data_IF_875505311594
#
_entry.id   IF_875505311594
#
_cell.length_a   1.000
_cell.length_b   1.000
_cell.length_c   1.000
_cell.angle_alpha   90.00
_cell.angle_beta   90.00
_cell.angle_gamma   90.00
#
_symmetry.space_group_name_H-M   'P 1'
#
loop_
_entity.id
_entity.type
_entity.pdbx_description
1 polymer ?
#
# COMPACT_ATOMS: atom_id res chain seq x y z
N UNK A 1 7.00 -4.60 -5.27
CA UNK A 1 5.88 -4.32 -7.02
C UNK A 1 6.90 -3.41 -7.92
N UNK A 2 6.63 -3.64 -9.30
CA UNK A 2 7.81 -3.09 -9.58
C UNK A 2 8.17 -1.43 -9.86
N UNK A 3 9.07 -0.94 -9.49
CA UNK A 3 9.36 0.42 -9.52
C UNK A 3 8.89 1.62 -10.31
N UNK A 4 8.85 0.79 -11.42
CA UNK A 4 9.00 1.86 -12.58
C UNK A 4 7.45 2.01 -12.57
N UNK A 5 6.56 1.43 -11.99
CA UNK A 5 4.61 1.43 -12.48
C UNK A 5 3.98 1.89 -11.09
N UNK A 6 4.50 1.25 -10.08
CA UNK A 6 3.90 1.04 -8.70
C UNK A 6 4.68 2.19 -7.35
N UNK A 7 3.75 3.36 -7.03
CA UNK A 7 4.35 4.18 -6.19
C UNK A 7 5.13 3.35 -5.25
N UNK A 8 4.09 2.12 -4.32
CA UNK A 8 4.56 1.29 -3.68
C UNK A 8 6.48 0.68 -3.96
N UNK A 9 6.08 -0.02 -5.21
CA UNK A 9 7.88 -0.78 -5.42
C UNK A 9 8.95 0.45 -5.70
N UNK A 10 8.51 2.01 -6.08
CA UNK A 10 9.41 3.17 -5.90
C UNK A 10 10.32 3.45 -4.46
N UNK A 11 8.78 3.32 -3.26
CA UNK A 11 9.07 3.75 -1.72
C UNK A 11 9.66 2.56 -1.47
N UNK A 12 9.64 1.56 -1.68
CA UNK A 12 10.29 0.40 -1.55
C UNK A 12 11.96 0.60 -2.13
N UNK A 13 12.19 1.10 -3.22
CA UNK A 13 13.93 1.40 -3.46
C UNK A 13 13.74 2.87 -2.70
N UNK A 14 13.42 3.79 -2.27
CA UNK A 14 13.82 4.59 -1.57
C UNK A 14 14.37 4.41 -0.30
N UNK A 15 13.56 3.43 0.56
CA UNK A 15 14.59 2.53 1.58
C UNK A 15 15.22 1.99 1.79
N UNK A 16 16.05 1.03 1.03
CA UNK A 16 17.04 0.40 0.45
C UNK A 16 17.88 1.31 -0.11
N UNK A 17 17.94 2.09 -0.17
CA UNK A 17 19.05 3.25 -1.12
C UNK A 17 19.14 3.85 0.56
N UNK A 18 18.17 4.48 0.84
CA UNK A 18 18.68 5.43 2.31
C UNK A 18 19.12 4.50 3.85
N UNK A 19 19.29 3.92 3.90
CA UNK A 19 19.50 2.58 4.18
C UNK A 19 21.03 1.70 4.29
N UNK A 20 20.94 2.60 2.64
CA UNK A 20 22.52 2.07 1.84
C UNK A 20 22.80 0.03 1.76
N UNK A 21 21.43 -0.15 1.65
CA UNK A 21 21.30 -1.85 1.64
C UNK A 21 21.17 -2.22 0.00
N UNK A 22 21.12 -1.26 -0.56
CA UNK A 22 20.11 -1.97 -2.21
C UNK A 22 21.37 -2.52 -2.71
N UNK A 23 22.48 -2.12 -2.95
CA UNK A 23 23.57 -2.66 -3.77
C UNK A 23 23.66 -4.08 -3.30
N UNK A 24 23.69 -4.33 -1.65
CA UNK A 24 23.58 -5.82 -1.62
C UNK A 24 22.80 -6.50 -1.31
N UNK A 25 21.28 -6.15 -1.88
CA UNK A 25 20.16 -7.09 -2.69
C UNK A 25 19.33 -7.30 -3.75
N UNK A 26 20.46 -6.23 -4.57
CA UNK A 26 19.86 -5.64 -6.02
C UNK A 26 20.03 -6.73 -7.16
N UNK A 27 20.77 -7.42 -6.72
CA UNK A 27 20.85 -9.23 -7.36
C UNK A 27 19.35 -10.08 -6.85
N UNK A 28 19.24 -9.98 -5.64
CA UNK A 28 18.06 -10.54 -5.00
C UNK A 28 16.75 -10.01 -5.24
N UNK A 29 16.49 -8.93 -6.19
CA UNK A 29 15.18 -8.47 -5.86
C UNK A 29 14.03 -8.94 -7.01
N UNK A 30 12.93 -9.71 -6.37
CA UNK A 30 12.04 -9.91 -7.39
C UNK A 30 10.96 -8.95 -7.33
N UNK A 31 10.14 -8.74 -8.30
CA UNK A 31 9.64 -7.73 -8.91
C UNK A 31 7.88 -8.09 -9.02
N UNK A 32 7.05 -8.37 -8.10
CA UNK A 32 5.67 -8.34 -8.87
C UNK A 32 4.66 -7.52 -9.35
N UNK A 33 4.53 -7.33 -10.55
CA UNK A 33 3.56 -6.10 -11.05
C UNK A 33 2.63 -5.32 -10.43
N UNK A 34 2.30 -5.60 -9.17
CA UNK A 34 1.29 -4.97 -8.10
C UNK A 34 1.57 -5.28 -6.89
N UNK A 35 1.61 -4.66 -5.41
CA UNK A 35 0.88 -5.02 -3.99
C UNK A 35 0.52 -6.44 -4.11
N UNK A 36 -0.56 -6.76 -4.87
CA UNK A 36 -0.98 -7.84 -4.29
C UNK A 36 -0.31 -9.20 -4.94
N UNK A 37 0.43 -9.37 -5.66
CA UNK A 37 1.52 -9.98 -6.60
C UNK A 37 2.62 -10.25 -5.56
N UNK A 38 3.42 -9.05 -4.80
CA UNK A 38 4.31 -9.17 -4.06
C UNK A 38 3.86 -10.12 -3.04
N UNK A 39 2.93 -9.21 -2.63
CA UNK A 39 2.09 -10.37 -1.25
C UNK A 39 2.10 -11.79 -1.39
N UNK A 40 1.85 -12.45 -2.84
CA UNK A 40 1.61 -13.95 -2.96
C UNK A 40 3.13 -14.69 -3.14
N UNK A 41 4.18 -13.83 -3.61
CA UNK A 41 5.59 -14.04 -3.34
C UNK A 41 5.99 -14.14 -1.73
N UNK A 42 5.76 -12.91 -0.97
CA UNK A 42 5.48 -13.44 0.81
C UNK A 42 5.00 -14.64 1.31
N UNK A 43 3.57 -14.64 0.66
CA UNK A 43 3.07 -15.55 1.35
C UNK A 43 3.13 -17.12 1.36
N UNK A 44 3.31 -17.30 -0.09
CA UNK A 44 4.27 -18.43 -0.80
C UNK A 44 5.44 -18.97 -0.23
N UNK A 45 6.17 -17.92 0.23
CA UNK A 45 7.23 -18.17 0.74
C UNK A 45 8.54 -18.46 -0.75
N UNK A 46 7.98 -18.14 -1.98
CA UNK A 46 9.02 -17.76 -2.70
C UNK A 46 9.61 -16.42 -2.74
N UNK A 47 9.36 -15.48 -1.54
CA UNK A 47 10.49 -14.64 -1.52
C UNK A 47 10.00 -14.74 0.82
N UNK A 48 11.40 -14.74 0.98
CA UNK A 48 11.56 -14.47 2.00
C UNK A 48 11.04 -13.62 2.95
N UNK A 49 10.78 -11.96 2.63
CA UNK A 49 11.01 -11.15 3.08
C UNK A 49 10.26 -10.32 2.03
N UNK A 50 9.66 -8.81 1.97
CA UNK A 50 8.80 -8.23 1.12
C UNK A 50 8.52 -6.87 1.37
N UNK A 51 8.47 -5.89 0.54
CA UNK A 51 7.42 -4.56 0.89
C UNK A 51 5.94 -5.07 0.65
N UNK A 52 5.43 -4.31 1.41
CA UNK A 52 3.56 -4.43 1.38
C UNK A 52 3.11 -3.34 2.15
N UNK A 53 2.02 -2.80 1.74
CA UNK A 53 1.13 -2.36 2.51
C UNK A 53 0.88 -2.56 4.12
N UNK A 54 0.89 -1.43 5.05
CA UNK A 54 -0.13 -1.88 6.50
C UNK A 54 -1.26 -2.31 6.36
N UNK A 55 -1.92 -2.11 5.19
CA UNK A 55 -3.49 -2.10 5.14
C UNK A 55 -3.36 -3.60 4.86
N UNK A 56 -2.76 -4.16 3.99
CA UNK A 56 -2.51 -5.80 4.13
C UNK A 56 -2.20 -6.24 5.25
N UNK A 57 -1.65 -5.84 6.06
CA UNK A 57 -0.79 -6.53 7.19
C UNK A 57 -1.67 -6.17 8.20
N UNK A 58 -2.36 -5.36 7.98
CA UNK A 58 -3.84 -5.27 9.06
C UNK A 58 -5.30 -5.99 9.10
N UNK A 59 -4.82 -6.43 7.91
CA UNK A 59 -6.01 -7.10 7.24
C UNK A 59 -6.41 -8.50 8.50
N UNK A 60 -8.22 -8.61 8.37
CA UNK A 60 -8.73 -9.48 8.97
C UNK A 60 -7.52 -10.54 8.93
N UNK A 61 -7.51 -11.31 7.24
CA UNK A 61 -6.85 -12.36 6.89
C UNK A 61 -5.59 -12.70 7.36
N UNK A 62 -4.83 -11.55 7.32
CA UNK A 62 -3.29 -11.55 7.78
C UNK A 62 -3.19 -10.77 8.94
N UNK A 63 -3.54 -10.45 9.61
CA UNK A 63 -3.25 -9.72 10.80
C UNK A 63 -2.34 -10.99 11.81
N UNK A 64 -2.44 -12.25 11.91
CA UNK A 64 -1.97 -12.98 12.66
C UNK A 64 -1.44 -13.81 11.75
N UNK A 65 -0.56 -13.61 10.67
CA UNK A 65 0.18 -14.00 9.78
C UNK A 65 1.72 -13.55 9.47
N UNK A 66 2.64 -14.30 10.08
CA UNK A 66 3.93 -13.87 9.88
C UNK A 66 4.83 -12.45 10.81
N UNK A 67 5.71 -12.00 10.53
CA UNK A 67 6.28 -11.12 11.02
C UNK A 67 6.75 -9.80 10.22
N UNK A 68 6.38 -8.36 10.74
CA UNK A 68 6.30 -7.13 9.98
C UNK A 68 7.38 -6.10 10.76
N UNK A 69 7.77 -5.21 10.10
CA UNK A 69 8.37 -4.25 10.91
C UNK A 69 7.67 -2.80 10.53
N UNK A 70 7.48 -1.79 10.96
CA UNK A 70 6.91 -0.30 10.36
C UNK A 70 8.43 -0.25 9.77
N UNK A 71 8.66 0.85 9.02
CA UNK A 71 9.45 1.39 8.44
C UNK A 71 9.20 2.95 8.67
N UNK A 72 10.55 3.21 8.92
CA UNK A 72 10.31 4.90 8.87
C UNK A 72 10.21 5.99 8.24
N UNK A 73 8.84 6.77 8.14
CA UNK A 73 8.17 7.52 7.43
C UNK A 73 9.29 8.29 6.73
N UNK A 74 10.51 9.01 7.06
CA UNK A 74 11.63 9.36 6.74
C UNK A 74 12.36 8.73 5.55
N UNK A 75 12.29 6.96 5.61
CA UNK A 75 13.17 6.53 4.48
C UNK A 75 12.53 6.58 3.29
N UNK A 76 11.24 7.17 2.74
CA UNK A 76 10.62 7.31 1.70
C UNK A 76 9.90 8.43 1.29
N UNK A 77 9.24 8.74 0.15
CA UNK A 77 8.45 9.92 0.04
C UNK A 77 7.11 9.50 0.47
N UNK A 78 6.07 10.43 0.81
CA UNK A 78 4.85 10.67 1.25
C UNK A 78 4.27 9.48 -0.09
N UNK A 79 3.36 8.43 0.65
CA UNK A 79 1.75 8.08 -0.31
C UNK A 79 0.67 8.32 -0.17
N UNK A 80 0.61 9.28 -1.06
CA UNK A 80 -0.74 9.88 -0.81
C UNK A 80 -1.54 8.80 -1.71
N UNK A 81 -2.95 8.85 -1.07
CA UNK A 81 -3.99 8.17 -1.53
C UNK A 81 -4.89 9.02 -1.99
N UNK A 82 -5.57 9.62 -3.61
CA UNK A 82 -6.08 10.39 -4.01
C UNK A 82 -7.71 9.79 -4.28
N UNK A 83 -8.40 10.63 -4.02
CA UNK A 83 -10.07 9.50 -4.42
C UNK A 83 -10.81 10.87 -5.24
N UNK A 84 -11.18 10.35 -6.49
CA UNK A 84 -11.77 11.34 -7.54
C UNK A 84 -13.14 10.93 -8.22
N UNK A 85 -14.66 11.71 -8.06
CA UNK A 85 -15.42 11.48 -8.71
C UNK A 85 -15.23 11.46 -10.29
N UNK A 86 -15.37 10.32 -10.83
CA UNK A 86 -15.55 10.45 -12.04
C UNK A 86 -16.82 10.95 -13.23
N UNK A 87 -16.84 12.10 -13.63
CA UNK A 87 -18.49 12.49 -14.57
C UNK A 87 -18.23 11.27 -15.51
N UNK A 88 -19.06 10.06 -15.72
CA UNK A 88 -19.37 9.47 -16.59
C UNK A 88 -20.77 9.47 -17.21
N UNK A 89 -21.26 10.17 -18.41
CA UNK A 89 -22.35 10.06 -18.59
C UNK A 89 -23.29 9.00 -18.58
N UNK A 90 -22.88 7.76 -17.99
CA UNK A 90 -23.71 6.37 -18.10
C UNK A 90 -23.67 6.03 -16.73
N UNK A 91 -23.00 6.74 -15.60
CA UNK A 91 -22.78 5.86 -14.37
C UNK A 91 -24.20 6.78 -13.28
N UNK A 92 -24.96 5.80 -12.40
CA UNK A 92 -25.12 6.52 -10.97
C UNK A 92 -24.32 7.67 -10.80
N UNK A 93 -25.18 8.77 -10.84
CA UNK A 93 -24.43 9.84 -10.30
C UNK A 93 -24.06 10.43 -8.70
N UNK A 94 -25.67 9.79 -8.34
CA UNK A 94 -26.24 10.01 -6.63
C UNK A 94 -25.57 8.87 -6.17
N UNK A 95 -25.22 7.39 -6.40
CA UNK A 95 -24.91 6.68 -5.73
C UNK A 95 -23.24 6.64 -5.85
N UNK A 96 -22.37 7.47 -6.74
CA UNK A 96 -20.83 7.49 -6.33
C UNK A 96 -20.71 8.62 -5.90
N UNK A 97 -21.70 9.87 -5.49
CA UNK A 97 -21.70 10.47 -4.55
C UNK A 97 -21.72 10.28 -3.43
N UNK A 98 -22.55 9.48 -2.66
CA UNK A 98 -22.86 9.06 -1.49
C UNK A 98 -21.95 8.39 -0.98
N UNK A 99 -21.16 7.58 -1.64
CA UNK A 99 -20.10 6.26 -1.30
C UNK A 99 -18.41 7.40 -1.00
N UNK A 100 -18.60 8.62 -2.06
CA UNK A 100 -17.82 9.15 -1.87
C UNK A 100 -17.75 10.30 -0.37
N UNK A 101 -18.96 10.61 -0.45
CA UNK A 101 -19.03 11.44 0.92
C UNK A 101 -19.11 10.48 2.26
N UNK A 102 -19.67 9.07 1.93
CA UNK A 102 -19.22 8.47 3.30
C UNK A 102 -17.51 7.86 2.97
N UNK A 103 -16.80 7.74 2.53
CA UNK A 103 -15.57 7.57 2.87
C UNK A 103 -14.60 9.07 3.04
N UNK A 104 -15.06 10.13 3.07
CA UNK A 104 -14.86 11.36 4.09
C UNK A 104 -15.75 11.24 5.73
N UNK A 105 -16.76 10.23 5.45
CA UNK A 105 -17.56 10.57 6.80
C UNK A 105 -16.46 10.02 7.89
N UNK A 106 -16.72 10.22 9.19
CA UNK A 106 -16.17 10.18 10.64
C UNK A 106 -16.17 8.52 10.68
N UNK A 107 -17.08 7.78 10.19
CA UNK A 107 -17.28 6.29 9.95
C UNK A 107 -15.82 5.89 8.94
N UNK A 108 -16.31 6.36 7.75
CA UNK A 108 -15.07 5.78 6.77
C UNK A 108 -13.80 5.94 6.97
N UNK A 109 -13.52 7.30 7.59
CA UNK A 109 -12.02 8.01 8.33
C UNK A 109 -11.74 6.55 9.37
N UNK A 110 -12.64 6.39 10.08
CA UNK A 110 -12.27 5.29 11.17
C UNK A 110 -11.49 4.05 10.43
N UNK A 111 -12.66 3.60 9.58
CA UNK A 111 -12.30 2.11 8.98
C UNK A 111 -10.94 2.38 8.17
N UNK A 112 -10.74 3.63 7.64
CA UNK A 112 -9.06 4.02 6.84
C UNK A 112 -8.36 3.91 7.94
N UNK A 113 -8.10 4.36 9.21
CA UNK A 113 -7.65 4.66 10.20
C UNK A 113 -6.97 3.59 11.43
N UNK A 114 -8.31 2.34 10.79
CA UNK A 114 -8.09 1.09 11.32
C UNK A 114 -6.86 0.28 10.86
N UNK A 115 -7.10 0.45 9.29
CA UNK A 115 -6.42 -0.30 8.80
C UNK A 115 -5.06 0.27 7.96
N UNK A 116 -4.93 1.61 9.04
CA UNK A 116 -3.28 1.74 9.09
C UNK A 116 -3.38 3.18 8.54
N UNK A 117 -4.18 3.67 7.68
CA UNK A 117 -3.89 4.78 6.22
C UNK A 117 -4.25 6.23 7.44
N UNK A 118 -3.10 7.14 7.17
CA UNK A 118 -3.30 8.45 7.31
C UNK A 118 -4.55 9.42 6.99
N UNK A 119 -5.22 10.02 7.60
CA UNK A 119 -6.31 11.10 7.20
C UNK A 119 -6.12 11.84 7.30
N UNK A 120 -6.28 12.90 6.49
CA UNK A 120 -6.00 14.65 6.96
C UNK A 120 -7.66 14.50 7.86
N UNK A 121 -7.08 15.55 8.93
CA UNK A 121 -7.89 15.87 9.81
C UNK A 121 -8.72 17.49 9.42
#
# INVERSE_FOLDING_TARGET
PNPKIAPFGAAALQVLNNYGIYDKVSSKLVYGESVSQANQFILSGAAEMGFTSLAIVKSPELSKVGQWILIDSDAYDKLPHVIALINHQNSSKEGARTFFEYLFSEEGQAILKNFGYSVRE
#
